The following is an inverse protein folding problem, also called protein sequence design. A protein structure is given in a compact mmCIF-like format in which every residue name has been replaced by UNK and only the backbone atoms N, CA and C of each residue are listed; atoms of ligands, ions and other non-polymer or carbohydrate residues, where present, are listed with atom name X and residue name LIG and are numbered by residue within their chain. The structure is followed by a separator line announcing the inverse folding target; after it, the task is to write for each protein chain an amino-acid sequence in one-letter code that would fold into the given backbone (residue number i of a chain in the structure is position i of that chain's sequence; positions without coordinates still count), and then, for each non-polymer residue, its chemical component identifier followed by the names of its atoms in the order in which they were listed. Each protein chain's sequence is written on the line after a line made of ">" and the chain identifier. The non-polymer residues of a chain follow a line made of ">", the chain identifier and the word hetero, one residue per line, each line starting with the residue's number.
data_IF_425553879226
#
_entry.id   IF_425553879226
#
_cell.length_a   1.000
_cell.length_b   1.000
_cell.length_c   1.000
_cell.angle_alpha   90.00
_cell.angle_beta   90.00
_cell.angle_gamma   90.00
#
_symmetry.space_group_name_H-M   'P 1'
#
loop_
_entity.id
_entity.type
_entity.pdbx_description
1 polymer ?
#
# COMPACT_ATOMS: atom_id res chain seq x y z
N UNK A 1 4.44 11.13 23.38
CA UNK A 1 3.05 11.89 23.12
C UNK A 1 2.74 12.41 21.80
N UNK A 2 1.97 12.40 21.17
CA UNK A 2 2.03 12.74 19.90
C UNK A 2 0.65 13.81 19.60
N UNK A 3 1.24 14.72 19.46
CA UNK A 3 0.15 16.04 19.30
C UNK A 3 -0.87 16.06 18.35
N UNK A 4 -1.96 16.71 18.12
CA UNK A 4 -3.07 16.65 17.38
C UNK A 4 -2.94 17.25 15.74
N UNK A 5 -3.41 16.86 14.83
CA UNK A 5 -3.47 17.56 13.91
C UNK A 5 -1.81 17.80 13.35
N UNK A 6 -1.25 17.09 13.78
CA UNK A 6 -0.01 17.23 12.43
C UNK A 6 -0.01 16.28 11.78
N UNK A 7 0.35 16.53 10.46
CA UNK A 7 0.57 16.15 8.90
C UNK A 7 1.52 15.89 8.80
N UNK A 8 2.21 14.32 8.57
CA UNK A 8 3.95 14.17 7.86
C UNK A 8 3.42 13.30 6.43
N UNK A 9 4.47 13.36 5.45
CA UNK A 9 5.03 12.74 4.24
C UNK A 9 6.07 11.80 4.55
N UNK A 10 6.30 10.51 4.29
CA UNK A 10 7.45 9.87 4.25
C UNK A 10 7.12 8.85 3.00
N UNK A 11 8.58 8.72 2.60
CA UNK A 11 8.56 8.32 1.09
C UNK A 11 9.66 6.98 1.25
N UNK A 12 9.04 6.14 0.95
CA UNK A 12 10.31 4.84 0.88
C UNK A 12 10.36 4.58 -0.76
N UNK A 13 11.16 3.84 -0.91
CA UNK A 13 12.24 3.33 -2.38
C UNK A 13 12.38 2.24 -2.56
N UNK A 14 12.00 0.95 -3.06
CA UNK A 14 12.08 -0.03 -3.16
C UNK A 14 12.99 -0.74 -4.78
N UNK A 15 13.76 -1.05 -4.86
CA UNK A 15 14.36 -1.45 -6.29
C UNK A 15 13.45 -2.80 -6.53
N UNK A 16 12.67 -2.73 -7.63
CA UNK A 16 12.21 -3.70 -8.45
C UNK A 16 13.18 -4.43 -9.94
N UNK A 17 12.52 -5.77 -10.13
CA UNK A 17 13.28 -5.95 -11.32
C UNK A 17 12.70 -7.11 -11.57
N UNK A 18 11.69 -7.04 -12.83
CA UNK A 18 10.89 -7.91 -13.62
C UNK A 18 11.59 -8.11 -14.75
N UNK A 19 13.33 -8.16 -15.07
CA UNK A 19 13.84 -8.62 -16.46
C UNK A 19 13.73 -9.97 -16.55
N UNK A 20 13.45 -11.01 -15.84
CA UNK A 20 13.39 -12.58 -16.14
C UNK A 20 12.27 -12.80 -16.46
N UNK A 21 11.04 -12.21 -16.11
CA UNK A 21 9.47 -12.62 -16.05
C UNK A 21 8.85 -12.33 -17.79
N UNK A 22 9.47 -13.53 -18.48
CA UNK A 22 8.47 -13.80 -19.87
C UNK A 22 7.53 -14.38 -19.76
N UNK A 23 6.82 -13.10 -18.72
CA UNK A 23 4.84 -13.64 -19.21
C UNK A 23 4.40 -12.87 -20.74
N UNK A 24 3.85 -14.28 -21.18
CA UNK A 24 3.64 -13.52 -22.67
C UNK A 24 2.30 -12.63 -22.46
N UNK A 25 2.56 -11.10 -23.11
CA UNK A 25 1.62 -10.10 -23.40
C UNK A 25 0.26 -10.97 -23.66
N UNK A 26 -0.19 -11.86 -23.55
CA UNK A 26 -1.88 -12.03 -23.46
C UNK A 26 -2.89 -11.34 -22.46
N UNK A 27 -3.10 -10.48 -23.44
CA UNK A 27 -4.68 -9.77 -23.12
C UNK A 27 -5.41 -10.79 -21.77
N UNK A 28 -5.39 -11.76 -22.07
CA UNK A 28 -6.55 -12.91 -20.49
C UNK A 28 -6.00 -12.63 -19.48
N UNK A 29 -4.19 -12.35 -19.53
CA UNK A 29 -3.21 -12.39 -18.09
C UNK A 29 -3.67 -10.63 -17.29
N UNK A 30 -4.40 -11.56 -16.06
CA UNK A 30 -4.30 -10.56 -15.18
C UNK A 30 -4.03 -10.87 -13.45
N UNK A 31 -4.39 -10.29 -12.48
CA UNK A 31 -4.08 -10.30 -11.18
C UNK A 31 -4.57 -9.75 -10.23
N UNK A 32 -4.89 -10.02 -8.96
CA UNK A 32 -5.02 -9.31 -7.57
C UNK A 32 -4.05 -9.42 -7.03
N UNK A 33 -4.00 -7.73 -6.33
CA UNK A 33 -3.22 -7.61 -5.10
C UNK A 33 -3.67 -7.45 -4.45
N UNK A 34 -4.08 -8.31 -2.62
CA UNK A 34 -4.63 -8.07 -1.55
C UNK A 34 -3.88 -6.81 -0.54
N UNK A 35 -4.20 -6.58 -0.06
CA UNK A 35 -3.72 -5.56 0.59
C UNK A 35 -4.59 -5.84 2.47
N UNK A 36 -4.07 -6.12 3.80
CA UNK A 36 -4.54 -5.99 4.40
C UNK A 36 -3.64 -5.32 5.43
N UNK A 37 -4.48 -4.73 6.25
CA UNK A 37 -4.02 -3.46 7.20
C UNK A 37 -4.46 -3.78 8.83
N UNK A 38 -3.72 -4.21 9.45
CA UNK A 38 -4.44 -3.72 11.05
C UNK A 38 -3.35 -2.75 12.23
N UNK A 39 -4.04 -1.67 12.10
CA UNK A 39 -3.85 -0.66 12.79
C UNK A 39 -4.17 -0.50 14.34
N UNK A 40 -3.19 -0.62 14.76
CA UNK A 40 -3.34 -0.32 16.50
C UNK A 40 -2.53 0.73 17.21
N UNK A 41 -2.39 1.72 15.96
CA UNK A 41 -1.75 3.03 16.15
C UNK A 41 -2.61 4.10 16.47
N UNK A 42 -2.92 5.34 17.24
CA UNK A 42 -3.64 6.24 17.38
C UNK A 42 -3.42 7.24 16.15
N UNK A 43 -2.99 6.66 15.19
CA UNK A 43 -2.59 7.72 13.81
C UNK A 43 -3.40 6.97 12.61
N UNK A 44 -3.39 8.13 11.82
CA UNK A 44 -4.36 7.69 10.39
C UNK A 44 -2.82 7.44 9.43
N UNK A 45 -3.31 6.46 8.65
CA UNK A 45 -2.20 6.25 7.38
C UNK A 45 -3.12 6.29 6.13
N UNK A 46 -2.36 6.86 5.21
CA UNK A 46 -2.70 7.16 3.87
C UNK A 46 -1.65 6.35 2.73
N UNK A 47 -1.91 5.10 2.20
CA UNK A 47 -1.05 4.50 1.72
C UNK A 47 -1.17 4.61 0.14
N UNK A 48 0.21 5.05 -0.40
CA UNK A 48 0.05 4.77 -2.12
C UNK A 48 1.88 4.22 -2.72
N UNK A 49 1.73 2.82 -3.61
CA UNK A 49 2.50 2.95 -4.50
C UNK A 49 2.50 3.21 -6.02
N UNK A 50 4.01 3.68 -6.07
CA UNK A 50 4.17 4.31 -7.44
C UNK A 50 5.22 3.57 -8.36
N UNK A 51 5.03 3.06 -9.27
CA UNK A 51 5.68 2.80 -9.79
C UNK A 51 6.59 3.53 -10.85
N UNK A 52 7.81 4.03 -10.91
CA UNK A 52 8.78 4.49 -11.95
C UNK A 52 8.96 3.98 -12.96
N UNK A 53 8.95 4.84 -14.09
CA UNK A 53 10.26 4.37 -15.24
C UNK A 53 11.62 4.56 -14.85
N UNK A 54 12.49 2.96 -15.85
CA UNK A 54 14.06 3.12 -15.59
C UNK A 54 14.25 4.72 -15.89
N UNK A 55 15.49 5.56 -15.27
CA UNK A 55 16.65 6.57 -15.89
C UNK A 55 15.37 7.95 -15.19
N UNK A 56 13.98 8.08 -15.53
CA UNK A 56 13.31 9.11 -15.95
C UNK A 56 12.54 9.62 -14.75
N UNK A 57 12.47 9.15 -13.69
CA UNK A 57 11.68 9.20 -12.40
C UNK A 57 10.15 9.16 -12.96
N UNK A 58 9.66 9.52 -14.41
CA UNK A 58 8.53 9.24 -14.26
C UNK A 58 7.67 8.37 -13.98
N UNK A 59 6.29 8.82 -12.92
CA UNK A 59 5.41 7.69 -12.66
C UNK A 59 4.76 6.72 -13.93
N UNK A 60 4.97 5.90 -13.72
CA UNK A 60 4.07 4.84 -14.93
C UNK A 60 2.76 4.29 -14.69
N UNK A 61 2.53 4.23 -13.03
CA UNK A 61 1.38 3.62 -13.27
C UNK A 61 1.39 3.91 -11.35
N UNK A 62 -0.08 3.38 -10.11
CA UNK A 62 0.18 3.41 -9.30
C UNK A 62 -0.62 2.15 -9.36
N UNK A 63 -0.76 1.51 -7.83
CA UNK A 63 -1.52 0.69 -7.53
C UNK A 63 -2.74 0.58 -7.50
N UNK A 64 -2.77 1.70 -6.22
CA UNK A 64 -3.90 2.10 -6.09
C UNK A 64 -4.77 3.51 -6.66
N UNK A 65 -6.28 3.59 -6.35
CA UNK A 65 -6.56 4.43 -6.90
C UNK A 65 -7.92 4.54 -6.09
N UNK A 66 -8.53 5.15 -5.58
CA UNK A 66 -7.57 6.24 -4.65
C UNK A 66 -6.89 5.23 -4.20
N UNK A 67 -5.73 6.53 -3.23
CA UNK A 67 -4.96 6.19 -2.41
C UNK A 67 -5.46 5.11 -0.85
N UNK A 68 -5.05 4.54 -0.62
CA UNK A 68 -5.68 3.63 0.46
C UNK A 68 -5.45 3.86 1.66
N UNK A 69 -6.53 4.54 2.50
CA UNK A 69 -6.24 5.12 4.05
C UNK A 69 -6.84 4.15 4.59
N UNK A 70 -6.32 3.76 5.80
CA UNK A 70 -6.64 3.37 7.40
C UNK A 70 -6.73 4.42 8.39
N UNK A 71 -7.71 4.24 9.26
CA UNK A 71 -8.22 5.34 10.22
C UNK A 71 -7.19 4.61 11.84
N UNK A 72 -6.99 6.04 12.55
CA UNK A 72 -6.53 5.32 13.57
C UNK A 72 -7.33 4.67 14.59
N UNK A 73 -6.73 3.84 15.62
CA UNK A 73 -7.55 2.82 16.66
C UNK A 73 -8.09 4.50 17.37
N UNK A 74 -9.04 3.74 18.28
CA UNK A 74 -9.49 4.51 19.54
C UNK A 74 -8.50 4.63 20.38
N UNK A 75 -8.76 5.32 21.34
CA UNK A 75 -8.08 6.03 22.37
C UNK A 75 -9.11 5.82 23.59
N UNK A 76 -8.57 5.55 24.82
CA UNK A 76 -9.50 5.38 26.03
C UNK A 76 -9.08 7.31 26.41
N UNK A 77 -9.65 7.68 27.72
CA UNK A 77 -9.45 8.83 28.40
C UNK A 77 -8.31 9.38 28.61
N UNK A 78 -6.97 8.31 28.91
CA UNK A 78 -5.82 8.49 29.39
C UNK A 78 -4.93 8.63 27.41
N UNK A 79 -5.47 8.59 26.87
CA UNK A 79 -5.03 8.85 25.53
C UNK A 79 -4.20 7.60 25.04
N UNK A 80 -4.50 6.19 25.87
CA UNK A 80 -3.92 4.92 25.38
C UNK A 80 -4.77 3.71 23.74
N UNK A 81 -4.07 3.48 23.23
CA UNK A 81 -4.95 2.79 22.28
C UNK A 81 -6.07 1.78 23.07
N UNK A 82 -7.35 1.98 21.92
CA UNK A 82 -8.03 0.50 23.15
C UNK A 82 -9.00 -0.45 22.50
N UNK A 83 -8.36 -0.41 20.49
CA UNK A 83 -8.81 -1.34 19.85
C UNK A 83 -8.16 -1.37 18.36
N UNK A 84 -7.76 -2.26 17.56
CA UNK A 84 -7.19 -2.62 16.24
C UNK A 84 -8.51 -2.28 15.12
N UNK A 85 -7.79 -1.26 14.29
CA UNK A 85 -8.88 -0.92 13.05
C UNK A 85 -8.57 -1.65 12.27
N UNK A 86 -9.30 -3.03 11.63
CA UNK A 86 -8.36 -3.67 10.18
C UNK A 86 -9.16 -3.47 9.43
N UNK A 87 -8.40 -3.20 7.94
CA UNK A 87 -9.12 -2.83 6.78
C UNK A 87 -8.32 -3.94 5.66
N UNK A 88 -9.13 -4.35 4.93
CA UNK A 88 -9.09 -5.00 3.61
C UNK A 88 -8.94 -4.31 1.80
N UNK A 89 -8.23 -4.26 0.77
CA UNK A 89 -8.77 -3.64 -0.48
C UNK A 89 -8.00 -5.20 -0.99
N UNK A 90 -8.75 -5.33 -2.20
CA UNK A 90 -7.76 -5.78 -3.64
C UNK A 90 -8.49 -4.84 -4.76
N UNK A 91 -7.28 -4.98 -5.89
CA UNK A 91 -6.91 -4.13 -6.19
C UNK A 91 -6.76 -5.38 -7.36
N UNK A 92 -7.29 -5.08 -9.15
CA UNK A 92 -7.33 -5.76 -10.04
C UNK A 92 -5.87 -5.07 -11.44
N UNK A 93 -5.26 -5.74 -11.12
CA UNK A 93 -3.75 -5.33 -11.74
C UNK A 93 -4.11 -5.94 -13.44
N UNK A 94 -4.84 -5.45 -14.69
CA UNK A 94 -5.17 -5.79 -15.94
C UNK A 94 -3.35 -6.15 -16.56
N UNK A 95 -3.33 -6.90 -17.78
CA UNK A 95 -2.63 -7.18 -18.78
C UNK A 95 -1.56 -5.86 -19.04
N UNK A 96 -2.51 -5.13 -19.16
CA UNK A 96 -1.81 -3.49 -19.69
C UNK A 96 -1.64 -2.84 -18.28
N UNK A 97 -1.70 -3.42 -17.61
CA UNK A 97 -1.27 -2.60 -16.40
C UNK A 97 0.40 -3.52 -15.88
N UNK A 98 0.22 -4.76 -15.85
CA UNK A 98 1.08 -5.68 -15.67
C UNK A 98 2.35 -5.46 -16.54
N UNK A 99 2.16 -5.14 -17.91
CA UNK A 99 2.72 -4.95 -18.71
C UNK A 99 3.88 -3.09 -18.88
N UNK A 100 2.60 -2.31 -18.38
CA UNK A 100 3.68 -0.86 -17.63
C UNK A 100 4.64 -1.46 -16.44
N UNK A 101 3.83 -2.08 -15.11
CA UNK A 101 4.71 -1.92 -14.61
C UNK A 101 5.97 -2.72 -14.55
N UNK A 102 5.87 -3.70 -15.51
CA UNK A 102 7.22 -4.44 -16.25
C UNK A 102 8.63 -3.79 -16.13
N UNK A 103 8.34 -2.03 -17.03
CA UNK A 103 8.95 -1.03 -17.39
C UNK A 103 9.71 -0.41 -16.04
N UNK A 104 9.08 -0.45 -14.44
CA UNK A 104 9.21 -0.02 -13.71
C UNK A 104 10.73 -0.31 -13.33
N UNK A 105 11.76 0.03 -12.59
CA UNK A 105 13.05 -0.60 -11.85
C UNK A 105 12.85 0.15 -10.65
N UNK A 106 12.02 0.88 -9.98
CA UNK A 106 11.30 1.06 -8.71
C UNK A 106 10.03 0.99 -8.49
N UNK A 107 9.42 1.10 -7.04
CA UNK A 107 8.15 0.97 -6.54
C UNK A 107 8.59 1.95 -5.24
N UNK A 108 7.71 3.11 -5.32
CA UNK A 108 7.75 4.45 -4.32
C UNK A 108 6.43 3.93 -3.35
N UNK A 109 6.79 3.76 -2.30
CA UNK A 109 5.70 3.50 -0.97
C UNK A 109 5.68 4.95 -0.66
N UNK A 110 4.53 5.42 -0.88
CA UNK A 110 4.14 6.86 -0.41
C UNK A 110 3.65 6.81 0.69
N UNK A 111 3.54 7.45 2.21
CA UNK A 111 3.02 7.41 3.51
C UNK A 111 2.51 8.54 3.50
N UNK A 112 0.99 8.84 4.08
CA UNK A 112 0.18 10.16 4.52
C UNK A 112 0.12 9.76 5.82
N UNK A 113 0.93 10.79 7.13
CA UNK A 113 0.46 9.82 8.17
C UNK A 113 -0.27 11.59 8.58
N UNK A 114 -1.61 10.97 9.74
CA UNK A 114 -1.97 12.67 10.30
C UNK A 114 -2.67 11.76 11.66
N UNK A 115 -2.29 12.80 12.73
CA UNK A 115 -2.44 12.71 13.75
C UNK A 115 -3.70 13.26 14.39
N UNK A 116 -4.80 12.22 14.31
CA UNK A 116 -6.57 13.52 14.88
C UNK A 116 -6.43 13.84 15.55
N UNK A 117 -7.20 15.14 15.87
CA UNK A 117 -7.33 15.94 17.54
C UNK A 117 -8.95 15.31 17.84
N UNK A 118 -8.88 13.69 18.80
CA UNK A 118 -10.00 13.48 19.78
C UNK A 118 -9.15 13.74 20.60
N UNK A 119 -10.44 14.21 21.94
CA UNK A 119 -10.13 14.33 23.32
C UNK A 119 -9.60 12.71 23.66
N UNK A 120 -8.87 12.66 24.70
CA UNK A 120 -7.49 13.98 24.73
C UNK A 120 -6.95 14.51 23.78
N UNK A 121 -6.02 15.50 23.95
CA UNK A 121 -5.25 16.56 23.15
C UNK A 121 -4.16 15.56 22.71
N UNK A 122 -3.82 14.47 23.43
CA UNK A 122 -2.80 13.77 22.42
C UNK A 122 -2.92 12.36 22.75
N UNK A 123 -2.12 11.68 22.11
CA UNK A 123 -2.00 9.86 22.00
C UNK A 123 -1.33 9.76 22.39
N UNK A 124 -1.29 8.35 22.76
CA UNK A 124 0.37 7.42 23.31
C UNK A 124 0.49 6.25 22.23
N UNK A 125 1.33 5.99 22.29
CA UNK A 125 2.19 4.69 21.25
C UNK A 125 2.83 4.54 22.45
N UNK A 126 2.41 2.98 22.81
CA UNK A 126 3.19 2.35 23.83
C UNK A 126 3.61 0.58 23.24
N UNK A 127 4.09 -0.03 23.92
CA UNK A 127 4.27 -1.63 23.35
C UNK A 127 3.51 -2.26 22.81
N UNK A 128 2.59 -1.84 23.01
CA UNK A 128 1.20 -2.80 22.32
C UNK A 128 0.97 -1.91 20.85
N UNK A 129 1.50 -0.81 20.76
CA UNK A 129 0.45 -0.51 19.70
C UNK A 129 2.00 -0.81 18.36
N UNK A 130 1.00 -1.09 17.04
CA UNK A 130 1.19 -1.89 16.26
C UNK A 130 0.69 -1.37 15.00
N UNK A 131 1.35 -1.43 13.96
CA UNK A 131 1.11 -1.42 12.37
C UNK A 131 1.20 -3.21 11.63
N UNK A 132 0.44 -3.66 11.37
CA UNK A 132 0.66 -4.60 10.51
C UNK A 132 -0.14 -4.45 9.23
N UNK A 133 0.59 -4.52 8.55
CA UNK A 133 0.94 -4.85 6.60
C UNK A 133 1.16 -6.13 5.99
N UNK A 134 -0.16 -6.76 5.29
CA UNK A 134 0.39 -7.72 4.51
C UNK A 134 0.09 -7.47 3.38
N UNK A 135 0.90 -7.92 2.11
CA UNK A 135 0.46 -7.87 0.76
C UNK A 135 0.69 -9.31 -0.02
N UNK A 136 -0.28 -9.54 -0.45
CA UNK A 136 -0.70 -10.84 -1.53
C UNK A 136 -1.44 -10.68 -2.25
N UNK A 137 -0.64 -11.79 -3.34
CA UNK A 137 -0.98 -11.65 -4.96
C UNK A 137 -1.36 -13.09 -6.06
N UNK A 138 -2.41 -12.90 -6.27
CA UNK A 138 -2.91 -14.20 -6.87
C UNK A 138 -2.76 -13.42 -8.80
N UNK A 139 -2.11 -14.38 -9.49
CA UNK A 139 -1.93 -14.40 -10.60
C UNK A 139 -2.60 -15.22 -11.52
N UNK A 140 -3.40 -15.03 -12.46
CA UNK A 140 -4.09 -15.76 -13.69
C UNK A 140 -3.10 -16.18 -14.76
N UNK A 141 -2.83 -16.73 -15.19
CA UNK A 141 -2.19 -16.77 -16.78
C UNK A 141 -2.79 -17.46 -17.44
N UNK A 142 -3.12 -17.29 -19.12
CA UNK A 142 -3.41 -18.52 -19.66
C UNK A 142 -2.51 -18.69 -21.02
N UNK A 143 -1.90 -20.22 -20.88
CA UNK A 143 -1.36 -20.59 -21.69
C UNK A 143 -1.69 -21.10 -23.15
N UNK A 144 -1.91 -20.50 -24.35
CA UNK A 144 -2.29 -21.42 -25.41
C UNK A 144 -1.17 -22.37 -26.65
N UNK A 145 -1.90 -24.05 -25.68
CA UNK A 145 -1.10 -24.70 -25.99
C UNK A 145 -0.61 -25.28 -27.82
N UNK A 146 -1.55 -24.21 -28.31
CA UNK A 146 -1.52 -24.86 -30.03
C UNK A 146 -0.45 -24.46 -30.60
N UNK A 147 0.94 -23.87 -30.28
CA UNK A 147 1.80 -23.35 -30.99
C UNK A 147 2.99 -24.63 -30.15
N UNK A 148 2.58 -26.23 -29.81
CA UNK A 148 4.11 -27.21 -29.60
C UNK A 148 3.94 -27.74 -30.59
#
# INVERSE_FOLDING_TARGET
>A
ELYSNKKTTSIDTVSIDFSNEDTPSDTSNYGNVHLFIDNGLPIHFGIQIYFLEKNTNHIIDSLMSPAFDIDACSTDVNGNPVNVVSKKSSFLVSAQRIDKIKKADRAVLFHNINTYSTPPPYAIINDNSYLKLQITGDLHLSFNLNNL
#
